data_IF_285145709603
#
_entry.id   IF_285145709603
#
_cell.length_a   1.000
_cell.length_b   1.000
_cell.length_c   1.000
_cell.angle_alpha   90.00
_cell.angle_beta   90.00
_cell.angle_gamma   90.00
#
_symmetry.space_group_name_H-M   'P 1'
#
loop_
_entity.id
_entity.type
_entity.pdbx_description
1 polymer ?
#
# COMPACT_ATOMS: atom_id res chain seq x y z
N UNK A 1 30.19 -6.76 -4.42
CA UNK A 1 29.58 -5.51 -4.26
C UNK A 1 28.18 -5.29 -5.22
N UNK A 2 27.25 -6.27 -5.12
CA UNK A 2 25.69 -6.27 -5.89
C UNK A 2 24.73 -6.60 -4.91
N UNK A 3 24.73 -7.23 -3.57
CA UNK A 3 23.74 -7.85 -2.70
C UNK A 3 23.04 -6.73 -2.03
N UNK A 4 23.87 -5.31 -2.09
CA UNK A 4 22.96 -4.36 -1.04
C UNK A 4 21.39 -3.47 -1.88
N UNK A 5 21.62 -3.80 -2.95
CA UNK A 5 20.03 -3.17 -4.21
C UNK A 5 19.38 -3.64 -4.06
N UNK A 6 19.67 -5.32 -4.02
CA UNK A 6 18.35 -6.50 -3.87
C UNK A 6 17.07 -6.15 -2.21
N UNK A 7 17.41 -5.54 -1.41
CA UNK A 7 17.10 -5.38 -0.51
C UNK A 7 16.36 -3.85 -0.28
N UNK A 8 17.06 -2.86 -0.78
CA UNK A 8 16.56 -1.32 -0.17
C UNK A 8 14.84 -1.53 -1.44
N UNK A 9 14.67 -2.42 -2.50
CA UNK A 9 13.46 -1.99 -3.40
C UNK A 9 12.24 -3.69 -2.85
N UNK A 10 13.08 -4.23 -1.88
CA UNK A 10 12.33 -5.19 -1.26
C UNK A 10 11.56 -4.89 -0.07
N UNK A 11 11.76 -4.08 0.67
CA UNK A 11 11.56 -3.55 1.97
C UNK A 11 10.64 -1.90 2.17
N UNK A 12 11.27 -1.49 1.30
CA UNK A 12 10.44 -0.13 0.77
C UNK A 12 8.73 0.28 1.15
N UNK A 13 8.20 1.14 2.16
CA UNK A 13 6.84 1.20 2.36
C UNK A 13 6.10 0.91 1.07
N UNK A 14 6.28 1.33 0.16
CA UNK A 14 5.81 1.37 -1.21
C UNK A 14 5.66 -0.49 -1.89
N UNK A 15 6.38 -1.35 -1.31
CA UNK A 15 6.68 -2.80 -1.51
C UNK A 15 5.06 -3.22 -1.12
N UNK A 16 5.05 -2.73 0.30
CA UNK A 16 3.39 -3.50 0.84
C UNK A 16 2.49 -3.32 -0.22
N UNK A 17 2.13 -2.20 -0.42
CA UNK A 17 0.82 -2.04 -1.50
C UNK A 17 1.40 -2.62 -2.66
N UNK A 18 2.65 -2.45 -3.42
CA UNK A 18 2.56 -2.81 -4.42
C UNK A 18 2.63 -4.42 -4.99
N UNK A 19 3.49 -5.09 -4.09
CA UNK A 19 3.59 -6.71 -3.92
C UNK A 19 2.17 -7.16 -4.06
N UNK A 20 0.69 -6.08 -3.25
CA UNK A 20 -0.31 -7.12 -3.50
C UNK A 20 -1.21 -6.72 -5.25
N UNK A 21 -0.43 -5.75 -5.17
CA UNK A 21 -1.09 -5.25 -6.54
C UNK A 21 -0.84 -5.77 -7.69
N UNK A 22 0.70 -6.11 -7.35
CA UNK A 22 1.01 -7.12 -8.71
C UNK A 22 0.67 -8.58 -8.50
N UNK A 23 0.24 -9.08 -7.54
CA UNK A 23 0.33 -10.60 -7.30
C UNK A 23 -1.32 -10.53 -7.83
N UNK A 24 -1.94 -9.73 -8.00
CA UNK A 24 -3.67 -9.63 -7.88
C UNK A 24 -3.90 -8.99 -9.43
N UNK A 25 -2.69 -8.33 -9.55
CA UNK A 25 -3.12 -7.86 -11.17
C UNK A 25 -3.86 -6.95 -11.35
N UNK A 26 -3.83 -5.57 -9.69
CA UNK A 26 -4.75 -4.87 -9.61
C UNK A 26 -4.09 -3.17 -10.50
N UNK A 27 -4.64 -2.88 -11.28
CA UNK A 27 -4.13 -1.65 -11.92
C UNK A 27 -4.39 -0.36 -11.75
N UNK A 28 -4.89 -0.46 -10.37
CA UNK A 28 -5.66 0.94 -10.08
C UNK A 28 -4.37 1.37 -8.94
N UNK A 29 -4.59 2.71 -8.20
CA UNK A 29 -4.13 3.01 -7.26
C UNK A 29 -3.30 2.03 -6.48
N UNK A 30 -1.73 2.36 -6.42
CA UNK A 30 -1.04 1.06 -5.45
C UNK A 30 -0.13 2.31 -4.65
N UNK A 31 -0.61 2.56 -2.92
CA UNK A 31 -0.12 3.82 -2.29
C UNK A 31 0.07 3.33 -0.68
N UNK A 32 1.68 3.33 -0.43
CA UNK A 32 1.54 3.41 1.13
C UNK A 32 0.96 4.28 1.93
N UNK A 33 0.30 3.97 2.63
CA UNK A 33 -0.11 4.85 4.03
C UNK A 33 0.91 4.80 5.48
N UNK A 34 1.33 5.61 5.97
CA UNK A 34 2.05 6.01 6.67
C UNK A 34 1.11 7.27 7.80
N UNK A 35 0.49 7.26 8.91
CA UNK A 35 0.33 8.36 9.71
C UNK A 35 0.13 7.58 10.62
N UNK A 36 1.23 6.74 11.21
CA UNK A 36 1.80 6.26 12.47
C UNK A 36 -0.15 5.38 13.00
N UNK A 37 -0.36 5.70 14.62
CA UNK A 37 -1.53 4.91 14.76
C UNK A 37 -2.64 5.00 13.87
N UNK A 38 -3.31 5.83 13.34
CA UNK A 38 -4.12 6.52 12.22
C UNK A 38 -3.99 5.95 11.09
N UNK A 39 -3.22 5.00 10.37
CA UNK A 39 -2.62 4.50 9.17
C UNK A 39 -3.80 3.99 8.25
N UNK A 40 -4.13 2.72 9.41
CA UNK A 40 -5.47 1.95 8.77
C UNK A 40 -6.59 3.18 8.58
N UNK A 41 -6.77 3.71 9.50
CA UNK A 41 -8.70 4.56 8.87
C UNK A 41 -8.33 5.66 7.87
N UNK A 42 -7.38 6.32 8.13
CA UNK A 42 -6.18 7.04 6.64
C UNK A 42 -6.37 6.38 5.16
N UNK A 43 -5.95 5.19 5.45
CA UNK A 43 -6.20 4.23 4.17
C UNK A 43 -7.47 4.01 3.65
N UNK A 44 -8.04 3.52 4.72
CA UNK A 44 -9.81 3.61 4.41
C UNK A 44 -10.21 4.36 3.81
N UNK A 45 -10.50 5.94 4.48
CA UNK A 45 -10.67 6.82 4.42
C UNK A 45 -10.45 7.31 2.64
N UNK A 46 -9.34 7.55 2.49
CA UNK A 46 -8.72 7.39 1.08
C UNK A 46 -9.29 6.36 -0.11
N UNK A 47 -9.24 5.24 0.24
CA UNK A 47 -10.12 4.47 -0.50
C UNK A 47 -11.55 4.64 -1.00
N UNK A 48 -12.14 5.32 0.37
CA UNK A 48 -14.06 5.63 0.09
C UNK A 48 -14.09 6.88 -0.85
N UNK A 49 -12.57 7.53 -0.83
CA UNK A 49 -12.89 8.81 -1.54
C UNK A 49 -12.29 8.88 -3.49
N UNK A 50 -11.36 7.34 -3.41
CA UNK A 50 -11.24 7.18 -4.45
C UNK A 50 -11.70 6.35 -5.60
N UNK A 51 -13.19 5.58 -4.79
CA UNK A 51 -14.15 4.60 -5.62
C UNK A 51 -15.37 5.96 -5.57
N UNK A 52 -15.54 6.67 -4.60
CA UNK A 52 -15.94 7.70 -5.06
C UNK A 52 -15.95 9.18 -6.37
N UNK A 53 -14.86 9.31 -6.05
CA UNK A 53 -14.39 10.02 -7.47
C UNK A 53 -14.05 9.43 -8.69
N UNK A 54 -14.60 8.37 -8.83
CA UNK A 54 -14.25 7.16 -10.06
C UNK A 54 -12.78 6.87 -10.28
N UNK A 55 -11.90 7.14 -9.50
CA UNK A 55 -10.47 6.71 -9.70
C UNK A 55 -10.34 5.07 -9.65
N UNK A 56 -11.57 4.39 -8.74
CA UNK A 56 -11.64 3.20 -8.93
C UNK A 56 -12.45 2.49 -8.47
N UNK A 57 -13.13 1.24 -9.17
CA UNK A 57 -14.52 0.90 -9.32
C UNK A 57 -14.52 0.12 -7.52
N UNK A 58 -13.13 -0.89 -6.82
CA UNK A 58 -12.76 -1.44 -5.83
C UNK A 58 -11.42 -1.05 -5.45
N UNK A 59 -11.20 -0.97 -4.15
CA UNK A 59 -9.87 -0.65 -3.62
C UNK A 59 -9.64 -1.97 -2.46
N UNK A 60 -8.78 -2.48 -2.22
CA UNK A 60 -7.96 -3.13 -1.13
C UNK A 60 -7.56 -2.58 -0.09
N UNK A 61 -7.77 -2.44 1.50
CA UNK A 61 -6.83 -1.97 2.15
C UNK A 61 -6.73 -3.10 3.32
N UNK A 62 -5.31 -2.61 3.66
CA UNK A 62 -4.50 -3.14 4.63
C UNK A 62 -3.95 -2.63 6.03
N UNK A 63 -3.36 -3.27 6.75
CA UNK A 63 -2.66 -1.91 7.81
C UNK A 63 -1.89 -3.56 8.53
N UNK A 64 -0.73 -2.86 8.94
CA UNK A 64 0.27 -3.67 9.82
C UNK A 64 1.05 -3.28 10.69
N UNK A 65 0.92 -4.07 12.32
CA UNK A 65 1.63 -3.59 13.33
C UNK A 65 2.53 -4.61 13.54
N UNK A 66 3.81 -4.46 13.42
CA UNK A 66 4.59 -5.03 14.12
C UNK A 66 4.81 -4.48 15.61
N UNK A 67 4.87 -5.17 16.71
CA UNK A 67 5.19 -4.86 17.90
C UNK A 67 7.11 -5.63 17.76
N UNK A 68 7.87 -5.32 18.50
CA UNK A 68 8.90 -5.09 18.62
C UNK A 68 9.51 -6.01 20.18
#
# INVERSE_FOLDING_TARGET
DDDEARGSFASGPAMIANRVSYYLDLRGPSVPIDTACSSSLSATHLAVQAIQNGECEAAVVGGSQINH
#
